data_IF_255012524296
#
_entry.id   IF_255012524296
#
_cell.length_a   1.000
_cell.length_b   1.000
_cell.length_c   1.000
_cell.angle_alpha   90.00
_cell.angle_beta   90.00
_cell.angle_gamma   90.00
#
_symmetry.space_group_name_H-M   'P 1'
#
loop_
_entity.id
_entity.type
_entity.pdbx_description
1 polymer ?
#
# COMPACT_ATOMS: atom_id res chain seq x y z
N UNK A 1 39.20 -26.76 -0.99
CA UNK A 1 38.53 -26.27 -2.08
C UNK A 1 38.97 -24.94 -2.91
N UNK A 2 38.52 -24.63 -3.71
CA UNK A 2 39.30 -23.20 -4.78
C UNK A 2 38.23 -22.06 -4.69
N UNK A 3 38.80 -20.97 -4.37
CA UNK A 3 38.05 -19.69 -4.76
C UNK A 3 36.71 -20.01 -5.49
N UNK A 4 36.48 -20.44 -6.61
CA UNK A 4 35.82 -20.99 -7.68
C UNK A 4 34.77 -22.21 -6.86
N UNK A 5 35.33 -22.96 -6.39
CA UNK A 5 34.42 -23.99 -5.61
C UNK A 5 33.76 -23.38 -4.59
N UNK A 6 34.24 -22.24 -3.63
CA UNK A 6 33.34 -21.32 -2.95
C UNK A 6 32.61 -21.05 -3.57
N UNK A 7 32.82 -20.06 -4.24
CA UNK A 7 31.65 -18.79 -4.99
C UNK A 7 30.63 -20.09 -5.88
N UNK A 8 30.96 -20.89 -6.48
CA UNK A 8 29.80 -22.00 -6.69
C UNK A 8 28.78 -22.41 -5.78
N UNK A 9 29.09 -22.47 -4.47
CA UNK A 9 28.89 -23.21 -3.09
C UNK A 9 27.95 -21.70 -2.76
N UNK A 10 28.50 -20.51 -2.48
CA UNK A 10 28.18 -19.35 -1.87
C UNK A 10 26.64 -19.24 -3.27
N UNK A 11 26.73 -19.13 -4.34
CA UNK A 11 25.38 -19.38 -5.44
C UNK A 11 24.52 -20.22 -5.31
N UNK A 12 25.18 -21.18 -4.71
CA UNK A 12 23.82 -22.06 -4.87
C UNK A 12 23.19 -22.16 -3.73
N UNK A 13 23.77 -21.41 -2.53
CA UNK A 13 22.78 -21.03 -1.35
C UNK A 13 21.75 -20.35 -1.58
N UNK A 14 21.58 -19.43 -2.61
CA UNK A 14 20.75 -18.57 -3.27
C UNK A 14 19.81 -18.61 -3.83
N UNK A 15 19.88 -20.43 -4.25
CA UNK A 15 18.86 -20.76 -4.90
C UNK A 15 17.51 -21.27 -3.50
N UNK A 16 16.28 -20.93 -3.90
CA UNK A 16 14.94 -20.60 -3.36
C UNK A 16 14.29 -22.20 -3.41
N UNK A 17 14.39 -22.39 -1.87
CA UNK A 17 13.59 -23.88 -1.81
C UNK A 17 12.49 -23.97 -2.61
N UNK A 18 11.95 -25.18 -3.01
CA UNK A 18 11.40 -25.66 -4.16
C UNK A 18 11.71 -25.18 -5.70
N UNK A 19 12.76 -24.46 -5.67
CA UNK A 19 13.22 -24.11 -7.32
C UNK A 19 14.24 -24.51 -7.59
N UNK A 20 14.87 -24.85 -8.90
CA UNK A 20 15.94 -25.40 -9.26
C UNK A 20 16.74 -24.56 -10.49
N UNK A 21 18.07 -24.69 -10.53
CA UNK A 21 18.59 -24.18 -11.72
C UNK A 21 19.34 -24.49 -12.34
N UNK A 22 20.05 -24.60 -13.78
CA UNK A 22 20.84 -25.23 -14.38
C UNK A 22 22.22 -24.64 -13.87
N UNK A 23 23.03 -25.96 -13.95
CA UNK A 23 24.64 -25.60 -14.04
C UNK A 23 24.59 -24.43 -14.93
N UNK A 24 24.35 -24.23 -16.17
CA UNK A 24 24.95 -23.43 -16.79
C UNK A 24 24.32 -21.53 -16.30
N UNK A 25 22.94 -21.83 -15.39
CA UNK A 25 22.72 -20.72 -14.63
C UNK A 25 23.58 -20.53 -13.70
N UNK A 26 24.10 -21.32 -12.75
CA UNK A 26 25.04 -21.06 -11.72
C UNK A 26 26.28 -20.68 -12.42
N UNK A 27 26.96 -21.07 -13.73
CA UNK A 27 28.07 -20.88 -14.27
C UNK A 27 28.00 -19.50 -14.62
N UNK A 28 26.54 -19.18 -15.11
CA UNK A 28 26.77 -17.73 -15.72
C UNK A 28 26.76 -16.65 -14.36
N UNK A 29 26.27 -16.74 -13.25
CA UNK A 29 26.18 -15.96 -12.08
C UNK A 29 27.60 -15.79 -11.17
N UNK A 30 28.37 -17.26 -11.45
CA UNK A 30 29.66 -16.89 -10.96
C UNK A 30 30.65 -16.17 -11.65
N UNK A 31 29.76 -15.57 -12.86
CA UNK A 31 30.96 -14.62 -14.04
C UNK A 31 31.80 -15.77 -14.72
N UNK A 32 31.46 -17.46 -15.47
CA UNK A 32 32.21 -17.61 -16.34
C UNK A 32 30.69 -18.57 -16.79
N UNK A 33 30.04 -18.11 -18.25
CA UNK A 33 28.86 -18.46 -18.28
C UNK A 33 29.51 -20.22 -18.94
N UNK A 34 30.48 -20.69 -19.48
CA UNK A 34 30.91 -21.64 -20.22
C UNK A 34 31.63 -23.17 -19.32
N UNK A 35 31.67 -22.62 -17.84
CA UNK A 35 32.23 -23.33 -17.09
C UNK A 35 31.06 -24.49 -16.07
N UNK A 36 30.15 -24.38 -16.52
CA UNK A 36 28.90 -25.63 -16.10
C UNK A 36 29.42 -26.90 -16.07
N UNK A 37 30.52 -27.69 -16.40
CA UNK A 37 31.13 -29.26 -16.28
C UNK A 37 31.98 -28.67 -14.69
N UNK A 38 32.86 -27.64 -14.96
CA UNK A 38 33.39 -26.90 -13.95
C UNK A 38 32.79 -26.79 -12.48
N UNK A 39 31.28 -26.34 -12.73
CA UNK A 39 30.33 -26.05 -11.84
C UNK A 39 29.77 -27.29 -11.57
N UNK A 40 29.52 -28.72 -11.78
CA UNK A 40 28.97 -30.14 -11.70
C UNK A 40 30.62 -30.26 -10.61
N UNK A 41 31.56 -30.39 -11.43
CA UNK A 41 32.66 -30.89 -10.34
C UNK A 41 33.01 -30.62 -9.03
N UNK A 42 32.73 -29.04 -8.75
CA UNK A 42 32.20 -28.06 -7.61
C UNK A 42 31.38 -28.65 -6.71
N UNK A 43 30.42 -28.68 -6.82
CA UNK A 43 28.97 -29.28 -6.36
C UNK A 43 29.42 -30.89 -5.80
N UNK A 44 29.98 -31.65 -6.68
CA UNK A 44 30.51 -32.83 -6.14
C UNK A 44 31.58 -33.14 -5.06
N UNK A 45 32.12 -31.95 -4.99
CA UNK A 45 33.29 -32.09 -3.56
C UNK A 45 32.14 -31.02 -2.59
N UNK A 46 31.15 -30.49 -2.63
CA UNK A 46 30.32 -29.73 -1.52
C UNK A 46 30.01 -30.65 -0.28
N UNK A 47 31.04 -30.24 0.81
CA UNK A 47 31.08 -30.95 2.35
C UNK A 47 30.25 -31.02 2.67
N UNK A 48 28.82 -30.44 2.64
CA UNK A 48 27.86 -29.77 3.62
C UNK A 48 26.16 -30.38 2.39
N UNK A 49 26.05 -31.26 1.95
CA UNK A 49 25.03 -31.19 0.66
C UNK A 49 23.62 -31.10 0.82
N UNK A 50 23.11 -31.40 2.74
CA UNK A 50 22.07 -31.26 2.74
C UNK A 50 21.79 -29.61 3.32
N UNK A 51 23.13 -28.72 3.43
CA UNK A 51 22.82 -27.51 3.29
C UNK A 51 23.56 -26.58 2.69
N UNK A 52 23.87 -27.15 2.10
CA UNK A 52 24.70 -26.26 0.46
C UNK A 52 23.49 -26.93 -0.26
N UNK A 53 22.45 -26.45 -1.11
CA UNK A 53 21.37 -27.42 -1.40
C UNK A 53 21.94 -27.68 -3.42
N UNK A 54 23.34 -28.04 -3.55
CA UNK A 54 23.58 -28.75 -4.61
C UNK A 54 21.98 -29.75 -5.17
N UNK A 55 21.61 -29.98 -4.44
CA UNK A 55 20.36 -31.12 -5.36
C UNK A 55 19.60 -30.47 -5.90
N UNK A 56 19.35 -28.78 -5.64
CA UNK A 56 18.88 -27.79 -6.95
C UNK A 56 19.13 -27.47 -7.95
N UNK A 57 20.13 -27.86 -8.22
CA UNK A 57 21.12 -27.55 -9.46
C UNK A 57 20.82 -29.12 -10.35
N UNK A 58 20.51 -28.45 -11.48
CA UNK A 58 19.56 -29.96 -12.93
C UNK A 58 20.68 -29.47 -14.05
N UNK A 59 20.30 -30.42 -14.56
CA UNK A 59 20.83 -29.95 -16.63
C UNK A 59 19.89 -29.42 -16.97
N UNK A 60 20.67 -28.88 -18.41
CA UNK A 60 19.14 -27.97 -19.17
C UNK A 60 18.02 -28.50 -19.58
N UNK A 61 18.22 -30.05 -19.76
CA UNK A 61 17.06 -30.08 -20.34
C UNK A 61 16.18 -31.27 -19.57
N UNK A 62 16.18 -30.82 -17.88
CA UNK A 62 15.70 -30.58 -16.61
C UNK A 62 15.57 -32.27 -16.37
N UNK A 63 16.87 -32.84 -16.88
CA UNK A 63 17.39 -34.30 -16.50
C UNK A 63 18.59 -34.10 -14.86
N UNK A 64 17.87 -35.46 -14.23
CA UNK A 64 18.61 -34.76 -12.44
C UNK A 64 20.05 -35.60 -13.23
N UNK A 65 20.86 -34.76 -13.07
CA UNK A 65 22.30 -34.76 -12.98
C UNK A 65 22.83 -35.50 -11.66
N UNK A 66 24.12 -36.02 -11.61
CA UNK A 66 24.69 -36.07 -10.45
C UNK A 66 24.35 -35.50 -9.19
N UNK A 67 24.52 -36.10 -8.12
CA UNK A 67 24.27 -36.05 -6.29
C UNK A 67 25.26 -37.01 -6.08
N UNK A 68 26.50 -35.89 -4.70
CA UNK A 68 26.87 -36.87 -3.90
C UNK A 68 26.60 -38.09 -2.90
N UNK A 69 24.91 -38.01 -2.54
CA UNK A 69 24.35 -38.98 -1.89
C UNK A 69 23.62 -39.71 -2.57
N UNK A 70 23.40 -39.63 -3.84
CA UNK A 70 22.91 -40.70 -4.55
C UNK A 70 21.47 -39.80 -5.33
N UNK A 71 21.69 -40.20 -6.97
CA UNK A 71 20.34 -39.94 -8.11
C UNK A 71 19.04 -39.84 -6.91
N UNK A 72 18.02 -40.78 -6.47
CA UNK A 72 17.17 -41.20 -5.89
C UNK A 72 17.31 -40.41 -5.01
N UNK A 73 18.05 -39.54 -4.10
CA UNK A 73 18.30 -38.78 -2.81
C UNK A 73 17.54 -37.18 -3.09
N UNK A 74 18.62 -37.07 -4.63
CA UNK A 74 18.08 -35.49 -5.15
C UNK A 74 17.01 -35.39 -5.95
N UNK A 75 16.43 -36.74 -6.36
CA UNK A 75 14.78 -36.73 -6.58
C UNK A 75 13.67 -36.43 -5.61
N UNK A 76 14.11 -37.39 -4.43
CA UNK A 76 12.91 -36.72 -3.47
C UNK A 76 13.42 -35.37 -2.41
N UNK A 77 14.48 -35.28 -2.51
CA UNK A 77 14.52 -33.77 -1.90
C UNK A 77 14.17 -32.72 -2.48
N UNK A 78 14.15 -32.92 -4.42
CA UNK A 78 13.71 -32.01 -5.03
C UNK A 78 11.59 -31.68 -4.55
N UNK A 79 11.37 -32.93 -4.49
CA UNK A 79 10.04 -33.33 -5.13
C UNK A 79 9.13 -32.88 -3.05
N UNK A 80 10.27 -32.83 -2.15
CA UNK A 80 9.70 -32.74 -0.73
C UNK A 80 9.66 -31.31 -0.64
N UNK A 81 10.76 -30.36 -1.70
CA UNK A 81 10.85 -28.92 -1.06
C UNK A 81 10.18 -28.76 -2.03
N UNK A 82 9.94 -29.04 -3.35
CA UNK A 82 8.38 -28.41 -3.99
C UNK A 82 7.06 -28.67 -3.12
N UNK A 83 6.94 -29.91 -2.48
CA UNK A 83 5.61 -30.16 -1.21
C UNK A 83 5.41 -28.98 -0.71
N UNK A 84 6.81 -29.02 0.02
CA UNK A 84 6.67 -27.62 1.34
C UNK A 84 6.59 -26.51 0.60
N UNK A 85 7.09 -25.89 -0.31
CA UNK A 85 7.03 -24.65 -1.07
C UNK A 85 5.61 -24.69 -1.42
N UNK A 86 5.09 -25.42 -2.10
CA UNK A 86 3.78 -25.28 -2.14
C UNK A 86 2.76 -25.30 -1.23
N UNK A 87 2.63 -25.73 0.13
CA UNK A 87 2.24 -25.96 1.32
C UNK A 87 2.42 -24.72 2.08
N UNK A 88 3.40 -24.14 1.77
CA UNK A 88 3.67 -22.76 2.49
C UNK A 88 3.17 -21.45 1.64
N UNK A 89 3.02 -21.97 0.22
CA UNK A 89 2.60 -21.32 -0.72
C UNK A 89 1.10 -20.99 -0.76
N UNK A 90 0.29 -21.78 0.02
CA UNK A 90 -1.15 -21.85 -0.11
C UNK A 90 -1.66 -21.55 1.29
N UNK A 91 -0.56 -21.79 2.67
CA UNK A 91 -0.44 -20.90 3.92
C UNK A 91 -0.13 -19.16 3.97
N UNK A 92 0.37 -18.74 2.98
CA UNK A 92 0.68 -17.35 3.11
C UNK A 92 -0.07 -16.45 2.51
N UNK A 93 -0.90 -15.95 3.30
CA UNK A 93 -2.13 -14.66 2.62
C UNK A 93 -1.26 -13.91 2.32
N UNK A 94 -2.05 -14.08 0.51
CA UNK A 94 -1.55 -12.39 -0.24
C UNK A 94 -1.52 -11.61 0.83
N UNK A 95 -0.51 -10.46 0.08
CA UNK A 95 -0.39 -9.15 0.52
C UNK A 95 -1.78 -8.11 0.01
N UNK A 96 -2.01 -7.49 1.12
CA UNK A 96 -3.78 -7.04 1.32
C UNK A 96 -3.15 -5.37 0.96
N UNK A 97 -4.00 -4.61 0.98
CA UNK A 97 -4.10 -3.20 1.33
C UNK A 97 -5.35 -2.94 2.38
N UNK A 98 -4.71 -2.50 3.11
CA UNK A 98 -5.39 -1.84 4.63
C UNK A 98 -5.53 -1.03 5.06
N UNK A 99 -6.68 -0.46 4.29
CA UNK A 99 -7.02 1.24 4.43
C UNK A 99 -7.17 1.48 5.87
N UNK A 100 -6.26 2.50 6.69
CA UNK A 100 -6.30 2.67 8.02
C UNK A 100 -7.30 3.97 8.45
N UNK A 101 -8.41 3.21 8.32
CA UNK A 101 -9.68 4.39 8.77
C UNK A 101 -10.88 2.89 9.33
N UNK A 102 -11.59 4.38 10.14
CA UNK A 102 -12.75 3.51 10.88
C UNK A 102 -14.29 4.40 10.38
N UNK A 103 -13.95 5.00 9.26
CA UNK A 103 -14.95 5.90 8.82
C UNK A 103 -15.75 5.03 7.57
N UNK A 104 -17.04 4.32 7.62
CA UNK A 104 -17.59 3.82 6.70
C UNK A 104 -17.64 4.42 4.96
N UNK A 105 -18.18 5.65 5.48
CA UNK A 105 -18.26 6.81 4.26
C UNK A 105 -16.86 7.13 3.51
N UNK A 106 -15.65 7.31 4.37
CA UNK A 106 -14.61 7.51 3.94
C UNK A 106 -14.12 6.22 2.96
N UNK A 107 -14.54 4.46 3.57
CA UNK A 107 -13.73 3.68 3.24
C UNK A 107 -14.59 3.26 1.67
N UNK A 108 -16.35 4.04 1.79
CA UNK A 108 -16.83 3.24 0.61
C UNK A 108 -16.48 4.23 -0.35
N UNK A 109 -15.90 5.18 -0.82
CA UNK A 109 -15.53 6.10 -1.80
C UNK A 109 -14.31 5.86 -1.98
N UNK A 110 -13.46 5.85 -0.97
CA UNK A 110 -12.00 4.74 -1.26
C UNK A 110 -12.25 3.33 -2.57
N UNK A 111 -12.89 2.53 -1.56
CA UNK A 111 -13.14 1.27 -2.49
C UNK A 111 -13.64 1.43 -3.89
N UNK A 112 -14.38 2.34 -4.10
CA UNK A 112 -14.70 2.97 -5.69
C UNK A 112 -13.82 3.21 -6.29
N UNK A 113 -12.94 4.48 -5.89
CA UNK A 113 -12.06 5.04 -6.59
C UNK A 113 -10.63 3.99 -6.80
N UNK A 114 -10.53 3.24 -6.05
CA UNK A 114 -9.32 2.27 -6.41
C UNK A 114 -9.60 1.11 -6.72
N UNK A 115 -10.91 0.83 -7.42
CA UNK A 115 -11.41 -0.55 -8.18
C UNK A 115 -10.40 -0.64 -9.25
N UNK A 116 -9.84 -1.73 -9.31
CA UNK A 116 -9.24 -2.46 -10.13
C UNK A 116 -8.07 -2.81 -9.72
N UNK A 117 -7.25 -2.34 -8.67
CA UNK A 117 -6.42 -2.92 -7.79
C UNK A 117 -6.46 -4.28 -7.15
N UNK A 118 -5.45 -5.13 -7.80
CA UNK A 118 -5.76 -6.63 -7.77
C UNK A 118 -4.80 -7.23 -6.83
N UNK A 119 -5.40 -6.59 -5.90
CA UNK A 119 -4.85 -7.25 -3.86
C UNK A 119 -6.26 -7.33 -3.06
N UNK A 120 -6.47 -7.85 -2.48
CA UNK A 120 -7.71 -7.79 -1.21
C UNK A 120 -7.50 -6.32 -0.82
N UNK A 121 -8.55 -5.69 -0.78
CA UNK A 121 -8.64 -4.11 0.12
C UNK A 121 -9.66 -4.17 1.46
N UNK A 122 -9.06 -3.82 2.40
CA UNK A 122 -9.66 -4.51 4.00
C UNK A 122 -9.63 -3.22 4.65
N UNK A 123 -11.02 -2.78 5.70
CA UNK A 123 -10.94 -1.39 6.24
C UNK A 123 -10.41 -1.83 7.69
N UNK A 124 -9.38 -1.05 7.92
CA UNK A 124 -9.20 -1.16 9.45
C UNK A 124 -10.35 -0.96 10.44
N UNK A 125 -11.62 -0.76 10.19
CA UNK A 125 -12.57 -0.34 10.83
C UNK A 125 -13.91 -2.20 11.57
N UNK A 126 -12.84 -2.97 10.02
CA UNK A 126 -13.38 -4.24 9.68
C UNK A 126 -12.87 -5.38 10.38
N UNK A 127 -11.35 -5.06 10.84
CA UNK A 127 -10.57 -6.13 11.04
C UNK A 127 -10.56 -5.66 12.99
N UNK A 128 -10.58 -7.40 13.14
CA UNK A 128 -11.00 -7.66 14.50
C UNK A 128 -9.59 -7.11 15.21
N UNK A 129 -10.00 -6.65 16.46
CA UNK A 129 -8.61 -5.94 17.42
C UNK A 129 -8.55 -4.43 16.94
N UNK A 130 -9.21 -4.03 16.20
CA UNK A 130 -9.09 -2.32 15.76
C UNK A 130 -9.35 -1.40 16.94
N UNK A 131 -8.03 -0.90 17.51
CA UNK A 131 -7.98 0.70 18.01
C UNK A 131 -8.07 1.85 17.35
N UNK A 132 -8.73 2.47 18.70
CA UNK A 132 -8.77 3.76 18.61
C UNK A 132 -7.13 4.45 17.92
N UNK A 133 -7.10 5.54 17.21
CA UNK A 133 -5.92 6.24 16.51
C UNK A 133 -5.84 7.00 16.76
N UNK A 134 -5.17 7.83 17.54
CA UNK A 134 -4.71 9.56 18.11
C UNK A 134 -4.15 10.24 17.10
N UNK A 135 -5.12 11.45 16.62
CA UNK A 135 -4.76 12.04 15.40
C UNK A 135 -4.33 13.50 15.72
N UNK A 136 -3.38 13.40 16.48
CA UNK A 136 -1.96 14.85 17.18
C UNK A 136 -1.07 15.26 16.53
N UNK A 137 -0.85 15.05 15.07
CA UNK A 137 0.31 15.29 14.35
C UNK A 137 0.09 16.71 13.79
N UNK A 138 0.82 17.80 13.48
CA UNK A 138 0.71 18.69 13.45
C UNK A 138 0.61 19.54 12.00
N UNK A 139 0.52 18.30 10.92
CA UNK A 139 -0.13 18.23 9.50
C UNK A 139 -0.63 17.60 9.10
N UNK A 140 -1.77 17.30 7.90
CA UNK A 140 -2.36 16.06 7.51
C UNK A 140 -1.78 15.12 7.21
N UNK A 141 -0.10 15.31 7.27
CA UNK A 141 0.67 14.11 6.68
C UNK A 141 1.41 13.59 7.89
N UNK A 142 1.45 13.88 9.00
CA UNK A 142 2.06 13.55 10.00
C UNK A 142 0.63 12.69 10.86
N UNK A 143 -0.45 12.97 10.90
CA UNK A 143 -1.58 11.94 11.20
C UNK A 143 -2.29 11.06 10.41
N UNK A 144 -2.19 11.21 8.88
CA UNK A 144 -1.73 10.20 7.94
C UNK A 144 -0.98 8.74 8.24
N UNK A 145 0.52 9.47 7.82
CA UNK A 145 1.61 8.78 8.07
C UNK A 145 1.46 7.83 9.82
N UNK A 146 1.02 8.47 10.79
CA UNK A 146 0.48 8.08 12.17
C UNK A 146 -0.02 6.78 11.98
N UNK A 147 -1.40 7.07 11.71
CA UNK A 147 -2.89 5.87 11.03
C UNK A 147 -2.39 4.57 9.96
N UNK A 148 -1.16 5.25 9.29
CA UNK A 148 -0.56 3.92 8.58
C UNK A 148 0.31 3.11 9.28
N UNK A 149 1.58 4.08 9.95
CA UNK A 149 2.53 3.13 10.59
C UNK A 149 1.82 2.26 12.10
N UNK A 150 1.32 3.05 12.34
CA UNK A 150 0.20 2.32 13.70
C UNK A 150 -0.42 0.89 13.25
N UNK A 151 -1.29 0.84 12.10
CA UNK A 151 -1.91 -0.28 11.74
C UNK A 151 -0.56 -1.24 11.10
N UNK A 152 0.34 -0.63 10.47
CA UNK A 152 1.31 -1.16 9.73
C UNK A 152 1.93 -2.21 10.84
N UNK A 153 2.37 -1.79 12.36
CA UNK A 153 2.79 -2.73 13.18
C UNK A 153 2.12 -3.95 13.53
N UNK A 154 0.63 -3.85 13.55
CA UNK A 154 0.13 -4.99 13.36
C UNK A 154 0.45 -5.96 12.45
N UNK A 155 0.13 -5.55 10.72
CA UNK A 155 0.31 -6.51 9.75
C UNK A 155 1.53 -5.71 8.78
N UNK A 156 3.11 -5.65 9.09
CA UNK A 156 4.07 -5.88 8.80
C UNK A 156 4.31 -6.16 7.49
N UNK A 157 3.63 -7.38 6.54
CA UNK A 157 3.38 -7.94 5.79
C UNK A 157 2.35 -7.41 4.40
N UNK A 158 1.56 -6.35 5.15
CA UNK A 158 0.52 -5.52 4.28
C UNK A 158 1.43 -4.85 4.12
N UNK A 159 0.58 -3.85 3.27
CA UNK A 159 0.56 -2.33 2.38
C UNK A 159 -0.58 -1.81 3.19
N UNK A 160 -0.11 -0.47 3.74
CA UNK A 160 -1.11 0.00 4.95
C UNK A 160 -1.37 0.96 3.87
N UNK A 161 -2.74 1.69 3.97
CA UNK A 161 -2.78 3.17 3.46
C UNK A 161 -3.39 3.94 4.58
N UNK A 162 -2.51 5.42 4.96
CA UNK A 162 -3.02 6.13 6.19
C UNK A 162 -3.68 7.38 4.88
N UNK A 163 -4.65 8.03 5.26
CA UNK A 163 -5.33 9.39 4.15
C UNK A 163 -5.41 10.00 5.88
N UNK A 164 -5.40 11.32 5.65
CA UNK A 164 -5.67 12.38 6.28
C UNK A 164 -6.02 13.29 5.31
N UNK A 165 -7.05 14.11 5.87
CA UNK A 165 -8.01 15.02 5.10
C UNK A 165 -8.74 16.14 5.62
N UNK A 166 -9.09 17.66 5.00
CA UNK A 166 -9.53 18.99 5.84
C UNK A 166 -10.03 19.32 5.17
N UNK A 167 -10.76 20.49 4.99
CA UNK A 167 -11.30 21.76 4.51
C UNK A 167 -10.31 22.87 5.43
N UNK A 168 -9.53 23.63 4.17
CA UNK A 168 -9.45 25.15 4.24
C UNK A 168 -10.09 26.14 3.85
N UNK A 169 -10.32 27.09 4.82
CA UNK A 169 -10.55 28.91 4.26
C UNK A 169 -9.74 29.59 4.45
N UNK A 170 -9.32 30.83 3.38
CA UNK A 170 -8.50 31.32 3.05
C UNK A 170 -8.75 32.61 3.78
N UNK A 171 -10.39 33.17 4.01
CA UNK A 171 -10.16 34.04 5.15
C UNK A 171 -10.38 33.68 6.29
N UNK A 172 -10.44 32.70 6.80
CA UNK A 172 -10.32 31.77 8.77
C UNK A 172 -8.76 31.39 8.72
N UNK A 173 -8.19 31.73 7.46
CA UNK A 173 -6.45 31.87 8.16
C UNK A 173 -6.19 30.15 8.05
N UNK A 174 -7.55 29.63 7.20
CA UNK A 174 -6.80 28.19 6.08
C UNK A 174 -7.57 27.05 7.54
N UNK A 175 -8.34 27.55 8.92
CA UNK A 175 -9.04 26.95 9.68
C UNK A 175 -10.19 26.25 8.66
N UNK A 176 -11.44 25.41 9.09
CA UNK A 176 -10.52 24.14 10.21
C UNK A 176 -9.49 23.19 9.85
N UNK A 177 -8.46 23.23 8.68
CA UNK A 177 -7.55 22.48 8.67
C UNK A 177 -7.52 20.83 9.38
N UNK A 178 -6.04 20.73 9.95
CA UNK A 178 -6.30 19.21 10.39
C UNK A 178 -7.63 19.24 11.48
N UNK A 179 -7.71 20.33 12.06
CA UNK A 179 -9.24 19.84 13.45
C UNK A 179 -10.60 19.79 12.45
N UNK A 180 -10.46 19.88 10.87
CA UNK A 180 -11.48 19.55 10.38
C UNK A 180 -12.95 18.59 11.23
N UNK A 181 -12.49 17.65 11.49
CA UNK A 181 -13.37 16.37 11.81
C UNK A 181 -13.83 16.91 13.39
N UNK A 182 -13.33 17.77 13.96
CA UNK A 182 -13.29 18.26 15.50
C UNK A 182 -13.74 19.99 15.81
N UNK A 183 -14.37 20.42 14.82
CA UNK A 183 -13.91 21.74 14.47
C UNK A 183 -14.46 22.78 15.49
N UNK A 184 -15.87 21.74 15.79
CA UNK A 184 -16.99 22.20 16.88
C UNK A 184 -16.79 21.71 18.39
N UNK A 185 -15.70 21.33 18.88
CA UNK A 185 -14.66 21.02 19.73
C UNK A 185 -15.53 19.60 20.12
N UNK A 186 -15.64 19.35 21.69
CA UNK A 186 -16.37 18.13 22.06
C UNK A 186 -17.29 17.66 21.84
N UNK A 187 -17.78 16.25 20.67
CA UNK A 187 -19.28 16.16 20.83
C UNK A 187 -19.52 17.21 19.18
N UNK A 188 -18.53 17.05 18.50
CA UNK A 188 -18.89 17.95 17.19
C UNK A 188 -19.69 16.54 16.09
N UNK A 189 -19.97 17.21 15.32
CA UNK A 189 -21.16 16.96 13.97
C UNK A 189 -20.76 17.41 12.97
N UNK A 190 -21.28 16.67 11.75
CA UNK A 190 -20.96 17.65 10.62
C UNK A 190 -21.67 18.87 9.99
N UNK A 191 -23.17 18.68 11.52
CA UNK A 191 -23.66 20.01 10.99
C UNK A 191 -23.06 21.23 12.36
N UNK A 192 -23.00 21.14 13.16
CA UNK A 192 -21.61 21.68 14.52
C UNK A 192 -20.89 22.61 13.60
N UNK A 193 -19.87 21.87 13.07
CA UNK A 193 -18.75 22.00 11.99
C UNK A 193 -19.31 22.87 11.18
N UNK A 194 -19.95 22.89 10.02
CA UNK A 194 -20.62 23.84 9.41
C UNK A 194 -21.39 24.69 9.40
N UNK A 195 -22.15 24.14 10.33
CA UNK A 195 -22.30 26.13 11.52
C UNK A 195 -21.62 27.01 11.93
N UNK A 196 -19.96 26.34 12.48
CA UNK A 196 -19.38 27.36 12.91
C UNK A 196 -18.41 27.67 11.97
N UNK A 197 -18.25 27.17 10.93
CA UNK A 197 -17.80 27.88 9.23
C UNK A 197 -18.77 28.79 8.79
N UNK A 198 -20.21 29.02 8.57
CA UNK A 198 -20.84 29.60 8.15
C UNK A 198 -20.91 31.21 9.25
N UNK A 199 -21.29 30.42 10.62
CA UNK A 199 -21.13 31.60 11.21
C UNK A 199 -19.90 32.55 11.19
N UNK A 200 -18.43 32.07 11.23
CA UNK A 200 -17.12 32.73 11.33
C UNK A 200 -16.98 33.45 9.49
N UNK A 201 -18.03 32.72 8.50
CA UNK A 201 -17.87 33.78 7.20
C UNK A 201 -19.09 34.90 7.31
N UNK A 202 -19.87 34.62 8.40
CA UNK A 202 -20.93 36.08 8.09
C UNK A 202 -20.63 37.31 8.17
N UNK A 203 -21.19 37.97 7.01
CA UNK A 203 -20.72 39.05 6.21
C UNK A 203 -19.66 39.00 5.04
N UNK A 204 -18.95 37.59 5.33
CA UNK A 204 -17.76 37.44 3.65
C UNK A 204 -18.32 37.22 3.07
N UNK A 205 -17.96 37.99 1.44
CA UNK A 205 -18.22 38.01 0.30
C UNK A 205 -17.71 37.38 -0.82
N UNK A 206 -17.75 36.91 -2.35
CA UNK A 206 -17.27 36.60 -3.16
C UNK A 206 -15.66 35.88 -2.88
N UNK A 207 -14.78 36.50 -3.01
CA UNK A 207 -13.11 35.45 -2.95
C UNK A 207 -12.52 35.62 -1.31
N UNK A 208 -13.37 36.10 -0.75
CA UNK A 208 -12.96 36.28 0.67
C UNK A 208 -13.39 35.11 1.35
N UNK A 209 -14.98 33.79 0.68
CA UNK A 209 -15.25 32.71 0.74
C UNK A 209 -14.33 31.44 0.03
N UNK A 210 -13.35 31.90 -0.36
CA UNK A 210 -12.58 30.87 -1.00
C UNK A 210 -12.32 29.97 -0.03
N UNK A 211 -12.00 28.40 -0.49
CA UNK A 211 -11.91 27.08 0.53
C UNK A 211 -11.54 25.91 -0.57
N UNK A 212 -10.52 25.28 0.04
CA UNK A 212 -10.04 23.82 -0.36
C UNK A 212 -10.33 22.89 0.65
N UNK A 213 -11.10 21.66 0.26
CA UNK A 213 -10.37 20.19 0.27
C UNK A 213 -9.02 20.02 0.11
N UNK A 214 -8.00 19.61 1.27
CA UNK A 214 -6.24 18.42 0.97
C UNK A 214 -7.00 17.26 1.25
N UNK A 215 -6.24 16.49 0.57
CA UNK A 215 -6.06 14.99 0.80
C UNK A 215 -4.60 14.48 0.98
N UNK A 216 -4.41 14.15 2.19
CA UNK A 216 -2.98 13.69 2.02
C UNK A 216 -3.27 12.33 2.23
N UNK A 217 -2.64 11.36 1.28
CA UNK A 217 -2.68 9.87 1.42
C UNK A 217 -0.86 8.93 1.78
N UNK A 218 -0.87 8.29 2.29
CA UNK A 218 0.16 7.91 2.43
C UNK A 218 0.21 6.48 2.26
N UNK A 219 1.10 5.38 1.55
CA UNK A 219 1.78 3.74 2.06
C UNK A 219 2.64 3.77 2.88
N UNK A 220 2.41 2.85 3.49
CA UNK A 220 3.30 2.23 4.25
C UNK A 220 3.85 0.79 4.16
N UNK A 221 4.59 -0.32 4.54
CA UNK A 221 4.87 -1.49 4.58
C UNK A 221 5.77 -1.79 6.02
N UNK A 222 5.39 -2.53 6.76
CA UNK A 222 6.54 -2.82 7.66
C UNK A 222 6.79 -1.67 8.50
N UNK A 223 5.67 -0.83 8.82
CA UNK A 223 5.89 0.66 9.27
C UNK A 223 7.05 1.34 8.55
N UNK A 224 7.53 1.38 7.32
CA UNK A 224 8.29 2.44 6.24
C UNK A 224 7.66 2.75 5.39
N UNK A 225 7.83 3.90 5.49
CA UNK A 225 6.73 5.18 4.41
C UNK A 225 7.16 4.53 2.91
N UNK A 226 6.39 4.26 1.86
CA UNK A 226 6.91 3.97 0.33
C UNK A 226 6.63 4.99 -0.09
N UNK A 227 5.45 5.77 0.27
CA UNK A 227 5.12 6.84 -0.86
C UNK A 227 4.07 7.90 -0.53
N UNK A 228 4.01 9.27 -0.46
CA UNK A 228 2.91 10.12 -0.19
C UNK A 228 2.41 10.78 -1.82
N UNK A 229 1.00 10.60 -1.40
CA UNK A 229 0.05 11.76 -2.84
C UNK A 229 -0.35 12.02 -2.22
N UNK A 230 -1.24 13.07 -2.72
CA UNK A 230 -1.89 14.19 -2.47
C UNK A 230 -2.95 15.19 -3.88
N UNK A 231 -3.88 15.17 -3.04
CA UNK A 231 -5.20 16.17 -4.15
C UNK A 231 -5.84 17.24 -3.09
N UNK A 232 -6.21 17.85 -4.01
CA UNK A 232 -6.84 19.17 -3.72
C UNK A 232 -7.96 19.31 -4.36
N UNK A 233 -9.17 20.37 -3.71
CA UNK A 233 -10.10 20.47 -4.88
C UNK A 233 -10.16 21.78 -4.41
N UNK A 234 -10.55 22.97 -5.19
CA UNK A 234 -10.85 24.30 -4.64
C UNK A 234 -12.11 24.79 -4.72
N UNK A 235 -12.98 25.45 -4.23
CA UNK A 235 -14.16 25.96 -4.79
C UNK A 235 -14.39 27.28 -3.25
N UNK A 236 -15.32 27.47 -2.95
CA UNK A 236 -15.73 28.46 -1.96
C UNK A 236 -17.05 27.80 -1.30
N UNK A 237 -16.68 28.51 0.22
CA UNK A 237 -18.00 28.82 1.36
C UNK A 237 -19.55 28.88 0.35
N UNK A 238 -20.52 28.36 0.26
CA UNK A 238 -21.79 28.73 0.07
C UNK A 238 -22.27 29.80 1.66
N UNK A 239 -23.30 29.91 1.35
CA UNK A 239 -24.15 30.94 2.48
C UNK A 239 -25.03 30.21 2.83
N UNK A 240 -25.37 29.03 2.62
CA UNK A 240 -26.44 27.72 3.53
C UNK A 240 -25.84 26.72 2.92
N UNK A 241 -26.14 25.28 3.60
CA UNK A 241 -26.30 23.90 3.55
C UNK A 241 -27.44 23.91 2.29
N UNK A 242 -26.60 23.52 1.48
CA UNK A 242 -27.57 22.54 -0.05
C UNK A 242 -26.93 21.31 -0.10
N UNK A 243 -27.90 20.42 -0.58
CA UNK A 243 -27.65 19.09 -0.80
C UNK A 243 -27.53 18.04 0.48
N UNK A 244 -27.84 16.57 0.00
CA UNK A 244 -27.94 15.99 0.93
C UNK A 244 -27.18 14.67 0.98
N UNK A 245 -26.57 14.79 0.04
CA UNK A 245 -25.23 13.57 -0.62
C UNK A 245 -23.83 14.06 0.42
N UNK A 246 -22.90 12.86 0.44
CA UNK A 246 -21.75 13.27 0.68
C UNK A 246 -21.60 13.53 2.90
N UNK A 247 -20.74 14.13 3.04
CA UNK A 247 -20.80 13.86 4.71
C UNK A 247 -19.68 15.30 4.98
N UNK A 248 -19.44 15.13 5.70
CA UNK A 248 -18.43 16.83 6.34
C UNK A 248 -19.46 17.88 5.80
N UNK A 249 -18.41 18.42 5.30
CA UNK A 249 -18.50 20.19 5.23
C UNK A 249 -18.50 20.16 3.23
N UNK A 250 -19.02 18.89 2.71
CA UNK A 250 -19.57 18.90 1.28
C UNK A 250 -21.00 19.93 0.77
N UNK A 251 -22.18 19.86 2.00
CA UNK A 251 -23.04 20.90 1.63
C UNK A 251 -22.99 22.19 2.12
N UNK A 252 -21.68 22.93 2.31
CA UNK A 252 -21.21 24.06 2.04
C UNK A 252 -20.34 24.35 0.91
N UNK A 253 -19.63 23.40 0.52
CA UNK A 253 -18.64 23.50 -0.37
C UNK A 253 -19.17 23.89 -2.43
N UNK A 254 -19.06 24.84 -2.21
CA UNK A 254 -19.24 25.31 -3.77
C UNK A 254 -18.58 25.12 -4.77
N UNK A 255 -19.08 24.68 -6.17
CA UNK A 255 -18.22 23.97 -7.10
C UNK A 255 -18.59 25.33 -8.89
N UNK A 256 -18.05 26.55 -8.79
CA UNK A 256 -18.70 27.14 -9.38
C UNK A 256 -19.14 26.71 -11.22
N UNK A 257 -18.08 25.86 -11.63
CA UNK A 257 -17.71 24.95 -12.86
C UNK A 257 -19.25 24.10 -12.79
N UNK A 258 -19.91 23.91 -11.62
CA UNK A 258 -20.76 23.07 -11.31
C UNK A 258 -21.88 23.47 -11.19
N UNK A 259 -22.23 24.76 -11.05
CA UNK A 259 -23.23 25.90 -10.15
C UNK A 259 -23.55 25.02 -8.86
N UNK A 260 -23.14 24.37 -8.20
CA UNK A 260 -23.76 23.26 -6.99
C UNK A 260 -22.59 22.99 -5.95
N UNK A 261 -23.13 22.66 -4.46
CA UNK A 261 -21.92 22.18 -3.44
C UNK A 261 -21.71 20.37 -4.28
N UNK A 262 -20.68 20.31 -3.26
CA UNK A 262 -20.19 18.97 -3.32
C UNK A 262 -21.62 18.13 -2.53
N UNK A 263 -22.33 18.02 -1.77
CA UNK A 263 -23.79 17.40 -1.78
C UNK A 263 -24.56 17.60 -2.49
N UNK A 264 -24.38 18.07 -3.72
CA UNK A 264 -25.55 17.57 -4.80
C UNK A 264 -25.12 16.86 -5.55
N UNK A 265 -23.65 17.03 -5.81
CA UNK A 265 -23.07 15.89 -6.65
C UNK A 265 -23.78 14.02 -6.53
N UNK A 266 -23.79 13.47 -7.18
CA UNK A 266 -23.45 12.32 -7.12
C UNK A 266 -21.94 11.45 -6.49
N UNK A 267 -22.27 10.02 -6.01
CA UNK A 267 -21.12 9.99 -5.46
C UNK A 267 -19.79 9.56 -6.94
N UNK A 268 -20.87 9.39 -7.94
CA UNK A 268 -19.85 9.00 -9.36
C UNK A 268 -19.54 10.24 -9.76
N UNK A 269 -20.03 11.39 -9.70
CA UNK A 269 -19.41 13.15 -9.92
C UNK A 269 -18.31 13.23 -9.11
N UNK A 270 -18.91 13.06 -7.68
CA UNK A 270 -17.63 13.21 -6.63
C UNK A 270 -15.90 13.06 -6.77
N UNK A 271 -16.21 11.26 -7.08
CA UNK A 271 -15.17 10.79 -7.43
C UNK A 271 -14.14 11.00 -8.70
N UNK A 272 -14.35 11.78 -9.63
CA UNK A 272 -13.89 12.22 -10.49
C UNK A 272 -12.87 13.74 -10.66
N UNK A 273 -13.52 14.39 -9.25
CA UNK A 273 -12.97 15.57 -9.22
C UNK A 273 -12.43 15.86 -7.67
N UNK A 274 -13.09 14.73 -7.12
CA UNK A 274 -12.74 15.30 -5.21
C UNK A 274 -10.89 15.06 -5.24
N UNK A 275 -10.73 16.10 -3.83
CA UNK A 275 -9.05 16.13 -3.24
C UNK A 275 -8.78 14.25 -3.15
N UNK A 276 -9.92 13.26 -2.62
CA UNK A 276 -9.71 12.42 -2.03
C UNK A 276 -9.36 11.36 -3.39
N UNK A 277 -10.28 11.13 -4.40
CA UNK A 277 -10.59 10.78 -5.88
C UNK A 277 -8.63 11.34 -6.76
N UNK A 278 -8.22 12.32 -6.49
CA UNK A 278 -7.33 12.38 -7.06
C UNK A 278 -5.59 12.26 -6.12
N UNK A 279 -5.89 12.00 -5.04
CA UNK A 279 -4.90 11.08 -4.45
C UNK A 279 -4.81 9.74 -4.26
N UNK A 280 -6.08 8.92 -4.49
CA UNK A 280 -6.35 7.90 -4.18
C UNK A 280 -6.23 7.19 -5.89
N UNK A 281 -6.09 8.08 -6.85
CA UNK A 281 -6.25 7.96 -8.50
C UNK A 281 -4.47 7.43 -8.55
N UNK A 282 -3.68 8.61 -7.86
CA UNK A 282 -2.62 8.26 -8.38
C UNK A 282 -2.07 7.14 -7.45
N UNK A 283 -2.34 6.81 -6.02
CA UNK A 283 -1.98 5.78 -5.42
C UNK A 283 -2.24 4.53 -6.15
N UNK A 284 -3.69 4.42 -6.64
CA UNK A 284 -3.89 2.93 -7.84
C UNK A 284 -2.81 3.17 -8.73
N UNK A 285 -2.97 4.28 -9.02
CA UNK A 285 -1.22 3.97 -10.76
C UNK A 285 -0.47 3.42 -10.12
N UNK A 286 0.27 4.23 -8.82
CA UNK A 286 1.83 3.77 -8.40
C UNK A 286 1.70 2.07 -8.21
N UNK A 287 0.12 1.35 -7.41
CA UNK A 287 0.61 0.30 -7.31
C UNK A 287 0.16 -0.91 -8.38
N UNK A 288 -0.41 -0.07 -9.12
CA UNK A 288 -0.53 -1.16 -10.42
C UNK A 288 0.61 -0.73 -11.48
N UNK A 289 1.41 0.18 -11.37
CA UNK A 289 2.99 -0.33 -12.08
C UNK A 289 3.93 -0.57 -11.37
N UNK A 290 4.05 -0.86 -9.99
CA UNK A 290 4.79 -1.52 -9.14
C UNK A 290 4.65 -2.82 -8.49
N UNK A 291 4.85 -3.85 -9.32
CA UNK A 291 5.13 -5.20 -8.81
C UNK A 291 6.01 -6.04 -7.54
N UNK A 292 6.95 -4.84 -7.50
CA UNK A 292 7.84 -5.42 -5.92
C UNK A 292 7.39 -5.20 -5.00
N UNK A 293 5.63 -4.36 -4.64
CA UNK A 293 5.18 -4.19 -3.71
C UNK A 293 4.69 -5.35 -3.40
N UNK A 294 4.15 -6.42 -4.12
CA UNK A 294 3.61 -8.35 -3.55
C UNK A 294 4.92 -8.84 -3.25
#
# INVERSE_FOLDING_TARGET
MTEFEKKVLREVLKIPLGETRTYKWVATRVGRPNAYRAVANALRKNPYPLFIPCHRVVSSNNKIGGYSLGVELKRDLIKLEKKIRDMIKDKIEPVRLIVATKNKNKFKEIKKIIKGVKIPVICWGELEGNIEIKEDGKSFFENALKKAQTVSKYYPQDLVVGEDSGLEVEALGNEPGIFSRRYSGKHSTDLKNNLKVLHNLAGKEGKERKACFRCVVVLVKGGKLIKKFEGKLRGFIYHKMVGKRGFGYDPIFYLPRYKKTVAQLSLREKNKISHRAQAFSKLKEYILTSPHLF
#
